data_IF_837907082031
#
_entry.id   IF_837907082031
#
_cell.length_a   1.000
_cell.length_b   1.000
_cell.length_c   1.000
_cell.angle_alpha   90.00
_cell.angle_beta   90.00
_cell.angle_gamma   90.00
#
_symmetry.space_group_name_H-M   'P 1'
#
loop_
_entity.id
_entity.type
_entity.pdbx_description
1 polymer ?
#
# COMPACT_ATOMS: atom_id res chain seq x y z
N UNK A 1 5.72 3.30 -32.32
CA UNK A 1 4.61 3.46 -33.41
C UNK A 1 3.73 2.74 -34.19
N UNK A 2 2.66 1.93 -33.84
CA UNK A 2 1.80 1.10 -34.84
C UNK A 2 0.88 1.89 -35.12
N UNK A 3 1.01 1.80 -36.86
CA UNK A 3 -0.25 2.43 -37.13
C UNK A 3 -0.99 1.12 -38.00
N UNK A 4 -2.40 1.29 -37.33
CA UNK A 4 -3.63 0.05 -37.68
C UNK A 4 -4.39 0.55 -38.84
N UNK A 5 -5.00 0.40 -39.78
CA UNK A 5 -6.07 0.75 -40.83
C UNK A 5 -7.42 0.49 -40.61
N UNK A 6 -8.23 0.60 -40.11
CA UNK A 6 -9.56 0.20 -40.07
C UNK A 6 -10.69 1.28 -38.78
N UNK A 7 -11.76 1.11 -38.79
CA UNK A 7 -12.50 1.83 -37.60
C UNK A 7 -12.02 1.76 -36.31
N UNK A 8 -11.29 0.62 -36.18
CA UNK A 8 -10.60 0.39 -34.46
C UNK A 8 -9.67 1.53 -34.40
N UNK A 9 -9.07 2.69 -35.30
CA UNK A 9 -8.48 3.73 -35.39
C UNK A 9 -8.62 4.39 -34.26
N UNK A 10 -10.27 4.80 -34.24
CA UNK A 10 -10.54 6.14 -33.29
C UNK A 10 -10.78 5.85 -32.37
N UNK A 11 -10.50 4.13 -31.56
CA UNK A 11 -10.92 3.98 -30.05
C UNK A 11 -9.53 4.03 -29.05
N UNK A 12 -8.24 3.39 -30.45
CA UNK A 12 -6.60 3.33 -30.07
C UNK A 12 -6.72 4.39 -29.10
N UNK A 13 -6.63 5.67 -29.25
CA UNK A 13 -6.03 7.04 -27.94
C UNK A 13 -7.04 6.85 -26.78
N UNK A 14 -8.11 6.33 -26.90
CA UNK A 14 -8.79 6.38 -25.69
C UNK A 14 -8.50 4.92 -24.99
N UNK A 15 -8.05 3.91 -25.67
CA UNK A 15 -7.64 2.96 -25.10
C UNK A 15 -6.24 3.15 -24.43
N UNK A 16 -5.18 4.30 -25.21
CA UNK A 16 -3.87 4.31 -24.88
C UNK A 16 -4.14 5.26 -23.51
N UNK A 17 -4.86 6.02 -23.60
CA UNK A 17 -5.22 7.13 -22.41
C UNK A 17 -5.92 6.34 -21.31
N UNK A 18 -6.68 4.97 -21.10
CA UNK A 18 -6.94 4.69 -20.67
C UNK A 18 -6.29 3.55 -19.86
N UNK A 19 -5.18 2.81 -20.49
CA UNK A 19 -4.59 2.43 -19.84
C UNK A 19 -3.36 2.66 -19.31
N UNK A 20 -3.30 4.37 -19.84
CA UNK A 20 -2.21 4.55 -19.07
C UNK A 20 -2.11 5.56 -17.59
N UNK A 21 -4.13 4.76 -17.52
CA UNK A 21 -4.37 5.06 -15.67
C UNK A 21 -4.56 4.10 -15.14
N UNK A 22 -3.79 3.08 -15.35
CA UNK A 22 -4.00 1.42 -14.60
C UNK A 22 -3.08 1.69 -13.36
N UNK A 23 -2.98 1.13 -12.53
CA UNK A 23 -2.06 0.69 -11.49
C UNK A 23 -1.08 -0.44 -11.51
N UNK A 24 -0.34 -1.03 -10.79
CA UNK A 24 0.65 -1.98 -11.19
C UNK A 24 0.17 -3.34 -10.71
N UNK A 25 -1.09 -3.29 -10.34
CA UNK A 25 -1.66 -4.45 -10.43
C UNK A 25 -2.90 -4.63 -11.05
N UNK A 26 -2.85 -3.93 -12.30
CA UNK A 26 -3.68 -3.99 -13.33
C UNK A 26 -5.19 -3.42 -13.14
N UNK A 27 -5.60 -2.94 -12.33
CA UNK A 27 -6.53 -2.37 -11.79
C UNK A 27 -6.63 -0.96 -12.16
N UNK A 28 -7.44 0.28 -11.57
CA UNK A 28 -7.62 1.54 -11.49
C UNK A 28 -7.42 1.75 -9.85
N UNK A 29 -7.61 3.06 -10.01
CA UNK A 29 -8.19 4.19 -8.60
C UNK A 29 -9.08 3.74 -7.94
N UNK A 30 -10.25 3.54 -8.60
CA UNK A 30 -11.23 2.96 -7.48
C UNK A 30 -12.11 1.78 -7.93
N UNK A 31 -12.65 1.44 -6.81
CA UNK A 31 -13.61 -0.13 -7.67
C UNK A 31 -14.48 -0.14 -8.46
N UNK A 32 -15.05 1.36 -9.14
CA UNK A 32 -16.16 1.73 -9.90
C UNK A 32 -15.44 1.87 -11.42
N UNK A 33 -14.10 2.93 -11.40
CA UNK A 33 -13.34 2.69 -12.31
C UNK A 33 -12.46 1.34 -13.06
N UNK A 34 -12.40 0.70 -12.42
CA UNK A 34 -12.07 -0.95 -12.29
C UNK A 34 -12.63 -1.17 -13.23
N UNK A 35 -14.12 -1.69 -12.69
CA UNK A 35 -14.94 -2.22 -13.79
C UNK A 35 -14.93 -2.44 -15.10
N UNK A 36 -15.35 -0.37 -14.93
CA UNK A 36 -16.08 0.33 -16.34
C UNK A 36 -15.13 0.06 -17.76
N UNK A 37 -13.25 0.36 -17.01
CA UNK A 37 -12.01 0.63 -17.45
C UNK A 37 -12.08 -1.00 -18.26
N UNK A 38 -12.16 -1.60 -17.08
CA UNK A 38 -12.33 -3.56 -17.82
C UNK A 38 -13.03 -4.04 -18.78
N UNK A 39 -14.16 -3.23 -18.16
CA UNK A 39 -15.54 -3.74 -19.40
C UNK A 39 -15.01 -3.27 -20.78
N UNK A 40 -14.71 -1.97 -20.47
CA UNK A 40 -14.44 -0.85 -22.37
C UNK A 40 -12.97 -1.31 -22.51
N UNK A 41 -11.88 -2.13 -22.04
CA UNK A 41 -10.57 -2.76 -22.83
C UNK A 41 -11.05 -4.21 -23.11
N UNK A 42 -12.15 -4.93 -22.42
CA UNK A 42 -12.36 -6.25 -22.84
C UNK A 42 -13.15 -5.90 -24.39
N UNK A 43 -14.28 -5.26 -24.28
CA UNK A 43 -14.78 -4.86 -25.43
C UNK A 43 -14.20 -4.20 -26.61
N UNK A 44 -13.22 -3.50 -26.84
CA UNK A 44 -11.65 -3.51 -27.54
C UNK A 44 -10.94 -4.64 -27.56
N UNK A 45 -10.87 -5.44 -26.93
CA UNK A 45 -10.10 -6.50 -26.98
C UNK A 45 -10.32 -7.44 -28.05
N UNK A 46 -12.17 -7.62 -27.96
CA UNK A 46 -12.51 -8.65 -29.18
C UNK A 46 -12.29 -8.30 -30.18
N UNK A 47 -12.46 -7.22 -30.32
CA UNK A 47 -12.22 -6.43 -31.62
C UNK A 47 -10.73 -6.21 -31.96
N UNK A 48 -10.00 -5.89 -31.44
CA UNK A 48 -8.37 -6.03 -31.51
C UNK A 48 -7.79 -7.46 -31.55
N UNK A 49 -8.67 -8.36 -31.15
CA UNK A 49 -7.79 -9.59 -31.11
C UNK A 49 -7.81 -10.22 -32.93
N UNK A 50 -6.39 -11.21 -33.17
CA UNK A 50 -6.37 -11.34 -34.13
C UNK A 50 -5.65 -13.04 -34.06
N UNK A 51 -6.70 -14.09 -34.79
CA UNK A 51 -6.32 -15.47 -34.41
C UNK A 51 -4.86 -15.93 -35.05
N UNK A 52 -4.01 -15.02 -35.59
CA UNK A 52 -3.04 -15.34 -36.21
C UNK A 52 -1.83 -14.59 -35.96
N UNK A 53 -1.95 -13.91 -34.50
CA UNK A 53 -1.61 -13.23 -34.21
C UNK A 53 0.15 -13.20 -34.05
N UNK A 54 1.51 -12.68 -34.31
CA UNK A 54 2.60 -13.30 -34.13
C UNK A 54 3.58 -11.83 -33.84
N UNK A 55 3.70 -11.37 -32.68
CA UNK A 55 4.28 -10.68 -32.49
C UNK A 55 5.44 -10.61 -31.33
N UNK A 56 6.91 -10.21 -31.98
CA UNK A 56 7.76 -10.34 -31.14
C UNK A 56 8.32 -8.77 -30.58
N UNK A 57 8.43 -8.82 -29.12
CA UNK A 57 8.69 -7.08 -28.61
C UNK A 57 9.77 -7.75 -27.81
N UNK A 58 11.38 -6.39 -28.24
CA UNK A 58 12.28 -6.58 -27.55
C UNK A 58 12.55 -5.15 -26.74
N UNK A 59 13.20 -5.38 -25.47
CA UNK A 59 13.03 -4.22 -24.92
C UNK A 59 14.23 -4.12 -24.19
N UNK A 60 15.16 -2.81 -24.38
CA UNK A 60 16.33 -2.64 -24.08
C UNK A 60 16.70 -1.56 -23.21
N UNK A 61 18.00 -1.72 -22.71
CA UNK A 61 17.96 -1.00 -21.06
C UNK A 61 19.15 -0.73 -21.10
N UNK A 62 19.86 0.31 -21.35
CA UNK A 62 21.25 -0.07 -21.49
C UNK A 62 21.90 -0.62 -22.39
N UNK A 63 23.00 -1.76 -21.80
CA UNK A 63 23.46 -2.93 -22.49
C UNK A 63 22.49 -4.03 -22.34
N UNK A 64 21.62 -4.06 -21.48
CA UNK A 64 20.37 -4.94 -21.41
C UNK A 64 19.66 -5.10 -22.17
N UNK A 65 19.42 -6.16 -22.81
CA UNK A 65 18.42 -6.34 -23.82
C UNK A 65 17.11 -7.82 -23.65
N UNK A 66 15.93 -7.86 -23.65
CA UNK A 66 15.53 -8.63 -23.39
C UNK A 66 14.03 -8.85 -24.24
N UNK A 67 13.88 -10.22 -25.02
CA UNK A 67 12.99 -10.28 -25.87
C UNK A 67 11.60 -11.76 -25.90
N UNK A 68 10.54 -11.08 -25.70
CA UNK A 68 9.40 -11.49 -25.84
C UNK A 68 8.67 -11.97 -27.11
N UNK A 69 8.11 -13.22 -27.01
CA UNK A 69 7.04 -13.35 -28.13
C UNK A 69 6.07 -14.00 -27.88
N UNK A 70 5.19 -13.40 -28.53
CA UNK A 70 3.84 -12.99 -28.07
C UNK A 70 3.10 -14.05 -29.49
N UNK A 71 2.52 -15.35 -29.00
CA UNK A 71 1.95 -15.99 -30.14
C UNK A 71 0.49 -16.68 -29.52
N UNK A 72 -0.53 -17.14 -30.58
CA UNK A 72 -2.01 -16.96 -30.16
C UNK A 72 -1.94 -18.68 -28.98
N UNK A 73 -1.01 -19.07 -28.61
CA UNK A 73 -0.83 -20.05 -27.73
C UNK A 73 -0.45 -19.56 -25.83
N UNK A 74 0.09 -18.43 -26.41
CA UNK A 74 0.57 -17.62 -25.05
C UNK A 74 -0.02 -15.97 -24.70
N UNK A 75 -0.97 -15.76 -26.05
CA UNK A 75 -1.36 -14.76 -25.58
C UNK A 75 -2.01 -13.95 -24.55
N UNK A 76 -2.47 -14.71 -23.32
CA UNK A 76 -2.89 -13.96 -22.25
C UNK A 76 -2.16 -14.57 -21.00
N UNK A 77 -0.62 -14.92 -21.47
CA UNK A 77 0.08 -15.47 -20.76
C UNK A 77 0.83 -14.60 -19.78
N UNK A 78 0.94 -13.41 -18.74
CA UNK A 78 2.04 -12.44 -18.36
C UNK A 78 3.84 -13.19 -18.89
N UNK A 79 4.39 -12.12 -19.08
CA UNK A 79 5.67 -12.22 -19.32
C UNK A 79 6.22 -10.77 -18.54
N UNK A 80 7.15 -11.18 -17.68
CA UNK A 80 7.65 -10.07 -17.04
C UNK A 80 9.22 -10.27 -17.18
N UNK A 81 10.23 -8.41 -17.06
CA UNK A 81 10.97 -9.03 -16.98
C UNK A 81 11.85 -7.73 -16.24
N UNK A 82 12.53 -7.71 -15.33
CA UNK A 82 13.15 -6.72 -14.45
C UNK A 82 13.93 -6.09 -15.08
N UNK A 83 13.56 -4.80 -14.75
CA UNK A 83 14.61 -3.65 -15.17
C UNK A 83 16.25 -3.80 -14.79
N UNK A 84 17.41 -3.88 -14.86
CA UNK A 84 18.29 -3.89 -14.32
C UNK A 84 18.77 -2.49 -13.52
N UNK A 85 19.05 -1.31 -15.06
CA UNK A 85 19.60 -0.34 -14.24
C UNK A 85 18.22 0.81 -14.68
N UNK A 86 18.20 1.17 -13.27
CA UNK A 86 17.06 2.51 -13.69
C UNK A 86 17.32 4.03 -14.13
N UNK A 87 18.13 4.11 -14.19
CA UNK A 87 19.17 5.35 -15.01
C UNK A 87 19.07 5.67 -15.99
N UNK A 88 19.18 4.09 -17.01
CA UNK A 88 18.98 4.18 -18.47
C UNK A 88 17.73 3.82 -18.91
N UNK A 89 18.06 4.84 -20.16
CA UNK A 89 16.47 4.92 -21.03
C UNK A 89 15.75 3.25 -21.09
N UNK A 90 14.42 2.88 -21.27
CA UNK A 90 13.86 1.96 -22.00
C UNK A 90 13.23 2.14 -23.26
N UNK A 91 13.72 1.17 -24.22
CA UNK A 91 13.49 1.04 -25.84
C UNK A 91 13.03 -0.28 -25.71
N UNK A 92 10.95 0.28 -26.05
CA UNK A 92 10.29 -0.82 -26.27
C UNK A 92 10.03 -1.01 -28.11
N UNK A 93 10.49 -2.05 -29.00
CA UNK A 93 10.02 -1.98 -30.23
C UNK A 93 9.29 -3.10 -30.29
N UNK A 94 8.45 -3.57 -30.93
CA UNK A 94 7.27 -4.34 -31.22
C UNK A 94 7.78 -4.64 -32.97
N UNK A 95 7.50 -5.60 -33.80
CA UNK A 95 7.79 -6.47 -35.07
C UNK A 95 6.38 -7.74 -34.79
N UNK A 96 6.21 -7.93 -35.92
CA UNK A 96 5.47 -9.02 -36.46
C UNK A 96 4.01 -8.45 -36.67
N UNK A 97 2.81 -9.29 -36.51
CA UNK A 97 1.23 -8.96 -36.84
C UNK A 97 0.66 -9.16 -35.59
N UNK A 98 -0.15 -8.24 -34.86
CA UNK A 98 -0.91 -8.03 -33.62
C UNK A 98 -0.93 -7.06 -33.04
N UNK A 99 -1.59 -7.41 -31.67
CA UNK A 99 -1.94 -5.99 -30.64
C UNK A 99 -1.38 -6.85 -29.37
N UNK A 100 -0.02 -6.21 -28.99
CA UNK A 100 0.35 -6.49 -27.17
C UNK A 100 -0.04 -5.67 -26.26
N UNK A 101 0.06 -5.65 -24.87
CA UNK A 101 -0.03 -5.01 -24.20
C UNK A 101 1.49 -4.48 -23.58
N UNK A 102 1.85 -3.61 -23.24
CA UNK A 102 3.15 -3.48 -22.38
C UNK A 102 2.84 -2.20 -21.59
N UNK A 103 3.25 -2.43 -20.32
CA UNK A 103 3.70 -2.07 -19.15
C UNK A 103 5.17 -1.61 -18.89
N UNK A 104 5.57 -0.64 -18.01
CA UNK A 104 6.65 -0.35 -16.87
C UNK A 104 5.88 -0.07 -16.02
N UNK A 105 6.38 -0.63 -14.81
CA UNK A 105 6.02 -0.28 -13.64
C UNK A 105 7.26 0.18 -12.73
N UNK A 106 7.27 1.46 -11.99
CA UNK A 106 8.58 1.44 -10.64
C UNK A 106 7.86 1.75 -9.54
N UNK A 107 8.39 1.48 -8.15
CA UNK A 107 8.03 2.24 -7.04
C UNK A 107 9.47 2.41 -6.54
N UNK A 108 8.93 3.69 -5.78
CA UNK A 108 10.17 4.71 -4.83
C UNK A 108 9.15 5.14 -3.51
N UNK A 109 10.06 5.28 -2.69
CA UNK A 109 10.01 6.51 -1.42
C UNK A 109 9.65 7.79 -1.89
N UNK A 110 8.64 8.15 -1.27
CA UNK A 110 8.14 9.47 -1.25
C UNK A 110 8.35 10.21 0.23
N UNK A 111 9.58 11.21 0.25
CA UNK A 111 9.31 12.04 1.60
C UNK A 111 7.85 12.48 1.64
N UNK A 112 7.00 12.39 2.63
CA UNK A 112 5.68 13.22 2.58
C UNK A 112 6.25 14.80 2.74
N UNK A 113 5.46 15.45 1.82
CA UNK A 113 5.66 17.48 1.25
C UNK A 113 4.22 17.30 1.04
N UNK A 114 3.55 17.08 1.59
CA UNK A 114 1.31 16.98 1.10
C UNK A 114 1.12 17.70 2.88
N UNK A 115 1.16 18.87 3.13
CA UNK A 115 0.27 20.10 4.35
C UNK A 115 -0.63 20.52 3.78
N UNK A 116 -1.31 20.38 2.45
CA UNK A 116 -2.57 20.66 1.62
C UNK A 116 -3.55 19.39 1.67
N UNK A 117 -3.44 18.32 2.74
CA UNK A 117 -4.32 17.69 3.16
C UNK A 117 -5.79 18.33 3.26
N UNK A 118 -6.97 17.85 2.55
CA UNK A 118 -8.18 18.42 2.39
C UNK A 118 -8.74 17.71 3.96
N UNK A 119 -8.28 17.03 5.11
CA UNK A 119 -8.92 16.06 5.89
C UNK A 119 -7.62 16.67 7.14
N UNK A 120 -8.86 16.98 8.27
CA UNK A 120 -8.17 17.10 9.54
C UNK A 120 -8.84 15.87 10.55
N UNK A 121 -7.92 15.96 11.34
CA UNK A 121 -8.31 14.68 12.50
C UNK A 121 -7.33 14.72 13.47
N UNK A 122 -8.12 14.94 14.42
CA UNK A 122 -7.32 14.89 15.53
C UNK A 122 -7.74 13.86 16.80
N UNK A 123 -6.15 13.60 17.38
CA UNK A 123 -6.02 11.85 17.95
C UNK A 123 -5.68 12.56 19.22
N UNK A 124 -6.55 12.02 20.32
CA UNK A 124 -5.97 11.47 21.36
C UNK A 124 -5.98 10.40 22.09
N UNK A 125 -4.66 9.98 22.54
CA UNK A 125 -4.22 8.84 23.06
C UNK A 125 -4.44 8.54 24.57
N UNK A 126 -5.26 8.02 24.96
CA UNK A 126 -5.63 7.95 26.60
C UNK A 126 -5.07 6.65 27.12
N UNK A 127 -4.22 6.22 28.08
CA UNK A 127 -3.73 5.28 28.48
C UNK A 127 -5.03 4.60 29.66
N UNK A 128 -5.05 3.23 29.72
CA UNK A 128 -6.55 2.84 30.33
C UNK A 128 -5.82 1.61 30.99
N UNK A 129 -6.21 1.15 32.36
CA UNK A 129 -5.82 -0.19 33.13
C UNK A 129 -4.38 0.10 33.00
N UNK A 130 -3.10 0.86 34.14
CA UNK A 130 -2.16 0.81 33.87
C UNK A 130 -1.38 0.57 32.34
N UNK A 131 -2.04 1.07 31.04
CA UNK A 131 -1.10 1.15 30.21
C UNK A 131 -1.55 -0.27 29.05
N UNK A 132 -2.07 -1.28 29.88
CA UNK A 132 -2.63 -2.33 28.92
C UNK A 132 -3.80 -2.02 28.45
N UNK A 133 -4.46 -1.11 28.38
CA UNK A 133 -5.69 -0.87 27.27
C UNK A 133 -5.10 0.62 26.92
N UNK A 134 -5.59 0.55 25.61
CA UNK A 134 -5.70 1.91 25.04
C UNK A 134 -6.91 2.39 24.62
N UNK A 135 -7.00 3.92 24.47
CA UNK A 135 -8.34 4.13 24.28
C UNK A 135 -7.61 5.34 22.98
N UNK A 136 -8.36 5.64 21.93
CA UNK A 136 -7.49 6.52 20.50
C UNK A 136 -9.28 7.44 20.73
N UNK A 137 -9.24 8.49 20.82
CA UNK A 137 -10.24 8.66 20.54
C UNK A 137 -9.77 10.24 18.96
N UNK A 138 -11.00 9.88 18.12
CA UNK A 138 -10.51 10.35 16.91
C UNK A 138 -11.69 11.30 16.51
N UNK A 139 -11.82 12.71 15.93
CA UNK A 139 -12.29 13.29 15.62
C UNK A 139 -11.87 13.85 14.40
N UNK A 140 -12.20 13.27 12.71
CA UNK A 140 -12.31 13.85 11.81
C UNK A 140 -13.11 14.39 11.18
N UNK A 141 -12.32 16.00 10.27
CA UNK A 141 -13.29 16.80 9.07
C UNK A 141 -12.68 16.34 7.82
N UNK A 142 -13.40 17.22 7.30
CA UNK A 142 -12.77 17.58 5.53
C UNK A 142 -12.66 19.50 5.52
N UNK A 143 -11.79 19.66 5.49
CA UNK A 143 -11.16 21.14 5.49
C UNK A 143 -11.50 22.36 4.45
N UNK A 144 -11.98 21.43 2.96
CA UNK A 144 -12.13 22.66 2.24
C UNK A 144 -13.72 23.41 2.61
N UNK A 145 -13.91 24.45 2.02
CA UNK A 145 -14.58 25.57 2.60
C UNK A 145 -16.44 25.37 1.82
N UNK A 146 -16.42 24.76 0.94
CA UNK A 146 -17.66 24.49 0.23
C UNK A 146 -17.70 22.94 -0.19
N UNK A 147 -17.32 21.94 0.67
CA UNK A 147 -17.27 20.50 -0.16
C UNK A 147 -17.48 19.68 0.94
N UNK A 148 -18.31 18.59 0.92
CA UNK A 148 -18.06 17.12 1.57
C UNK A 148 -16.92 16.12 0.56
N UNK A 149 -16.01 15.51 1.41
CA UNK A 149 -15.57 14.21 0.56
C UNK A 149 -16.82 13.91 0.23
N UNK A 150 -16.26 12.76 -0.60
CA UNK A 150 -16.77 11.10 -1.06
C UNK A 150 -16.58 10.42 -0.16
N UNK A 151 -17.38 8.84 -0.08
CA UNK A 151 -16.48 8.11 1.26
C UNK A 151 -15.09 8.00 1.50
N UNK A 152 -14.58 8.56 2.91
CA UNK A 152 -13.83 8.40 3.00
C UNK A 152 -13.06 6.78 3.92
N UNK A 153 -11.85 6.98 4.08
CA UNK A 153 -11.60 5.39 4.68
C UNK A 153 -10.39 5.68 5.51
N UNK A 154 -10.70 5.52 6.85
CA UNK A 154 -9.44 5.62 7.91
C UNK A 154 -8.93 4.22 8.31
N UNK A 155 -7.63 3.77 7.78
CA UNK A 155 -6.72 2.79 8.16
C UNK A 155 -6.05 3.34 9.71
N UNK A 156 -6.30 2.47 10.76
CA UNK A 156 -5.54 3.16 11.92
C UNK A 156 -5.13 1.23 12.25
N UNK A 157 -3.77 1.51 12.17
CA UNK A 157 -2.91 0.94 13.06
C UNK A 157 -2.77 0.56 14.24
N UNK A 158 -2.90 -0.47 14.92
CA UNK A 158 -2.78 -0.54 16.66
C UNK A 158 -1.28 -0.58 17.28
N UNK A 159 -0.91 0.01 18.53
CA UNK A 159 0.79 0.39 19.02
C UNK A 159 1.02 -0.96 18.41
N UNK A 160 2.24 -1.25 18.17
CA UNK A 160 2.83 -2.65 18.63
C UNK A 160 2.95 -3.35 19.87
N UNK A 161 1.75 -4.38 19.74
CA UNK A 161 2.06 -5.27 20.76
C UNK A 161 0.21 -4.97 21.30
N UNK A 162 -0.51 -4.58 20.49
CA UNK A 162 -2.10 -3.85 21.21
C UNK A 162 -2.51 -5.11 20.05
N UNK A 163 -3.93 -5.35 20.06
CA UNK A 163 -5.13 -5.67 19.09
C UNK A 163 -6.14 -4.68 19.39
N UNK A 164 -6.96 -4.55 18.71
CA UNK A 164 -8.03 -3.60 18.69
C UNK A 164 -9.02 -4.34 19.41
N UNK A 165 -10.20 -4.35 20.10
CA UNK A 165 -11.25 -4.88 20.90
C UNK A 165 -12.19 -4.84 20.13
N UNK A 166 -12.93 -6.18 19.46
CA UNK A 166 -13.95 -6.52 17.93
C UNK A 166 -15.28 -5.95 19.34
N UNK A 167 -15.53 -6.34 20.18
CA UNK A 167 -16.80 -5.65 21.39
C UNK A 167 -17.05 -4.61 21.32
N UNK A 168 -15.80 -3.27 21.40
CA UNK A 168 -16.04 -2.45 21.31
C UNK A 168 -16.02 -1.43 19.93
N UNK A 169 -15.42 -2.16 19.09
CA UNK A 169 -15.62 -2.19 17.70
C UNK A 169 -16.91 -1.94 17.16
N UNK A 170 -17.57 -3.52 17.69
CA UNK A 170 -19.11 -3.69 17.62
C UNK A 170 -20.09 -2.10 17.62
N UNK A 171 -19.61 -1.41 18.80
CA UNK A 171 -20.13 -0.39 18.92
C UNK A 171 -20.55 0.88 18.00
N UNK A 172 -19.45 0.72 16.97
CA UNK A 172 -19.25 1.98 15.98
C UNK A 172 -20.10 1.88 14.85
N UNK A 173 -20.46 0.28 14.64
CA UNK A 173 -21.39 0.04 13.91
C UNK A 173 -23.05 1.34 14.02
N UNK A 174 -23.22 1.30 15.04
CA UNK A 174 -24.16 2.26 15.32
C UNK A 174 -24.15 3.82 15.19
N UNK A 175 -23.02 3.86 14.76
CA UNK A 175 -22.81 5.15 14.37
C UNK A 175 -23.47 5.52 12.98
N UNK A 176 -24.25 6.72 12.47
CA UNK A 176 -24.67 7.24 11.65
C UNK A 176 -23.71 7.65 10.31
N UNK A 177 -23.41 8.18 10.45
CA UNK A 177 -21.78 8.81 9.69
C UNK A 177 -21.14 7.82 9.15
N UNK A 178 -20.92 6.32 10.19
CA UNK A 178 -20.36 5.27 9.56
C UNK A 178 -20.74 3.90 8.44
N UNK A 179 -20.04 4.16 7.27
CA UNK A 179 -20.60 2.70 6.58
C UNK A 179 -20.74 1.24 7.22
N UNK A 180 -19.35 1.42 8.07
CA UNK A 180 -18.65 0.00 8.10
C UNK A 180 -17.51 0.09 8.99
N UNK A 181 -17.21 -1.10 9.83
CA UNK A 181 -15.82 -1.17 10.54
C UNK A 181 -15.65 -2.45 10.31
N UNK A 182 -13.97 -2.51 9.91
CA UNK A 182 -13.67 -3.65 10.00
C UNK A 182 -12.38 -4.00 10.29
N UNK A 183 -11.93 -5.03 11.03
CA UNK A 183 -10.85 -5.65 11.39
C UNK A 183 -9.84 -6.57 10.64
N UNK A 184 -8.30 -6.10 10.75
CA UNK A 184 -7.55 -6.32 9.60
C UNK A 184 -6.26 -7.22 9.83
N UNK A 185 -5.41 -8.10 9.69
CA UNK A 185 -4.23 -7.84 10.10
C UNK A 185 -4.29 -8.86 11.41
N UNK A 186 -5.01 -9.61 11.10
CA UNK A 186 -4.87 -10.42 13.16
C UNK A 186 -5.60 -9.02 14.18
N UNK A 187 -6.28 -8.65 13.60
CA UNK A 187 -7.17 -7.13 14.67
C UNK A 187 -5.81 -6.49 15.32
N UNK A 188 -4.87 -6.21 14.42
CA UNK A 188 -3.79 -5.06 14.85
C UNK A 188 -3.92 -4.07 13.97
N UNK A 189 -4.95 -4.05 12.27
CA UNK A 189 -5.62 -2.83 11.81
C UNK A 189 -6.61 -2.52 11.73
N UNK A 190 -7.76 -1.59 11.54
CA UNK A 190 -8.78 -1.10 11.77
C UNK A 190 -9.04 -0.09 10.32
N UNK A 191 -10.14 -0.89 9.67
CA UNK A 191 -10.55 0.07 8.58
C UNK A 191 -11.59 0.46 9.11
N UNK A 192 -11.68 1.97 8.70
CA UNK A 192 -12.96 2.75 9.21
C UNK A 192 -13.79 3.65 7.81
N UNK A 193 -14.26 2.93 7.82
CA UNK A 193 -15.25 3.49 5.98
C UNK A 193 -16.74 4.56 6.62
N UNK A 194 -15.90 5.89 6.51
CA UNK A 194 -17.45 7.09 6.49
C UNK A 194 -17.94 7.27 5.53
N UNK A 195 -18.97 8.04 5.18
CA UNK A 195 -19.84 8.52 5.07
C UNK A 195 -19.08 9.69 4.20
N UNK A 196 -19.62 10.51 3.41
CA UNK A 196 -19.28 12.02 3.10
C UNK A 196 -18.99 12.67 4.31
N UNK A 197 -17.67 12.87 4.35
CA UNK A 197 -16.79 13.91 5.69
C UNK A 197 -17.47 15.55 5.47
N UNK A 198 -17.77 15.86 5.67
CA UNK A 198 -17.95 17.77 5.71
C UNK A 198 -17.14 18.56 6.98
N UNK A 199 -17.52 19.58 7.01
CA UNK A 199 -17.24 20.52 8.13
C UNK A 199 -17.42 20.18 9.58
N UNK A 200 -18.53 19.63 9.81
CA UNK A 200 -18.63 18.93 11.06
C UNK A 200 -17.49 18.01 10.95
N UNK A 201 -16.70 17.40 12.63
CA UNK A 201 -16.24 16.51 12.96
C UNK A 201 -16.83 15.24 13.24
N UNK A 202 -17.06 14.03 13.15
CA UNK A 202 -17.27 12.76 13.38
C UNK A 202 -16.11 12.57 14.01
N UNK A 203 -16.28 12.05 15.63
CA UNK A 203 -15.47 11.77 16.60
C UNK A 203 -15.97 10.35 16.72
N UNK A 204 -15.00 8.91 17.26
CA UNK A 204 -14.98 7.81 17.54
C UNK A 204 -14.17 7.65 18.48
N UNK A 205 -14.41 6.61 19.31
CA UNK A 205 -13.16 6.36 20.55
C UNK A 205 -12.68 4.78 20.09
N UNK A 206 -11.40 4.42 19.58
CA UNK A 206 -11.05 3.20 19.47
C UNK A 206 -10.18 2.61 20.54
N UNK A 207 -10.86 1.04 21.02
CA UNK A 207 -10.33 0.58 22.12
C UNK A 207 -9.22 -0.76 21.81
N UNK A 208 -8.08 -0.83 22.32
CA UNK A 208 -7.15 -1.51 21.97
C UNK A 208 -6.65 -2.05 23.13
N UNK A 209 -6.55 -3.66 23.20
CA UNK A 209 -5.54 -4.68 24.58
C UNK A 209 -4.19 -5.01 24.21
N UNK A 210 -3.44 -4.89 24.82
CA UNK A 210 -1.98 -5.43 25.15
C UNK A 210 -1.80 -6.94 25.29
N UNK A 211 -1.59 -7.72 23.91
CA UNK A 211 -1.62 -8.86 23.64
C UNK A 211 0.04 -9.52 23.88
N UNK A 212 0.99 -8.03 23.95
CA UNK A 212 2.14 -8.58 24.07
C UNK A 212 3.37 -7.82 24.32
N UNK A 213 4.15 -7.83 24.58
CA UNK A 213 4.91 -7.23 25.79
C UNK A 213 5.74 -6.84 25.23
N UNK A 214 6.42 -5.51 24.37
CA UNK A 214 6.82 -5.01 23.74
C UNK A 214 8.11 -3.53 23.59
N UNK A 215 8.99 -3.80 24.00
CA UNK A 215 9.56 -2.44 23.96
C UNK A 215 10.27 -1.88 23.10
N UNK A 216 10.40 -0.53 23.10
CA UNK A 216 11.10 0.46 22.04
C UNK A 216 9.54 0.41 20.78
N UNK A 217 8.66 0.68 21.22
CA UNK A 217 7.32 0.90 20.57
C UNK A 217 7.23 1.57 19.60
N UNK A 218 7.40 1.46 17.89
CA UNK A 218 7.72 2.72 16.91
C UNK A 218 5.84 2.92 16.92
N UNK A 219 6.13 4.41 16.16
CA UNK A 219 5.02 5.00 16.38
C UNK A 219 3.69 4.39 15.40
N UNK A 220 2.88 4.28 15.72
CA UNK A 220 1.41 3.28 15.04
C UNK A 220 0.96 4.50 14.13
N UNK A 221 0.82 4.02 12.87
CA UNK A 221 -0.11 4.66 11.72
C UNK A 221 -1.08 4.78 11.45
N UNK A 222 -1.84 5.92 10.93
CA UNK A 222 -2.91 6.61 10.65
C UNK A 222 -3.23 6.90 9.13
N UNK A 223 -3.70 6.39 8.60
CA UNK A 223 -3.68 7.19 7.13
C UNK A 223 -5.85 7.62 7.01
N UNK A 224 -5.92 8.68 6.36
CA UNK A 224 -7.30 8.79 6.20
C UNK A 224 -7.47 9.59 5.00
N UNK A 225 -7.68 8.67 4.20
CA UNK A 225 -8.09 9.36 2.32
C UNK A 225 -9.59 9.03 2.06
N UNK A 226 -9.90 10.09 0.66
CA UNK A 226 -10.51 10.22 0.13
C UNK A 226 -10.69 8.13 -0.92
N UNK A 227 -11.81 7.50 -0.87
CA UNK A 227 -11.79 6.14 -0.88
C UNK A 227 -11.83 6.56 -2.59
N UNK A 228 -12.28 7.26 -3.25
CA UNK A 228 -12.13 7.70 -4.84
C UNK A 228 -11.09 8.57 -5.27
N UNK A 229 -10.95 9.48 -4.74
CA UNK A 229 -9.48 10.09 -4.76
C UNK A 229 -8.31 9.95 -3.92
N UNK A 230 -7.45 8.54 -3.83
CA UNK A 230 -6.43 8.84 -2.70
C UNK A 230 -5.72 9.76 -2.43
N UNK A 231 -5.38 10.14 -3.75
CA UNK A 231 -4.31 11.41 -3.74
C UNK A 231 -5.08 12.71 -2.41
N UNK A 232 -5.90 12.89 -1.79
CA UNK A 232 -6.49 13.58 -1.21
C UNK A 232 -6.50 12.88 0.09
N UNK A 233 -5.27 12.66 0.62
CA UNK A 233 -5.47 11.63 2.52
C UNK A 233 -4.49 12.90 3.25
N UNK A 234 -4.71 12.09 4.57
CA UNK A 234 -4.01 13.09 5.93
C UNK A 234 -3.19 11.43 6.12
N UNK A 235 -2.07 11.50 6.62
CA UNK A 235 -1.00 10.55 7.18
C UNK A 235 -0.64 10.88 8.65
N UNK A 236 -0.99 10.24 9.32
CA UNK A 236 -0.41 10.74 10.75
C UNK A 236 0.19 9.86 11.91
N UNK A 237 1.23 9.69 12.65
CA UNK A 237 1.54 8.55 13.66
C UNK A 237 1.30 9.39 15.08
N UNK A 238 1.09 7.70 16.06
CA UNK A 238 0.53 7.99 17.44
C UNK A 238 1.46 7.49 18.06
N UNK A 239 1.66 7.46 19.16
CA UNK A 239 2.36 7.02 20.10
C UNK A 239 2.20 6.84 21.66
N UNK A 240 2.33 5.74 22.61
CA UNK A 240 2.30 5.51 23.78
C UNK A 240 3.02 6.57 24.54
N UNK A 241 2.52 7.13 25.76
CA UNK A 241 3.76 8.17 26.77
C UNK A 241 4.60 7.68 27.55
N UNK A 242 3.96 6.07 27.62
CA UNK A 242 4.73 5.47 28.93
C UNK A 242 5.39 4.11 27.71
N UNK A 243 6.78 4.72 27.52
CA UNK A 243 7.81 3.77 27.29
C UNK A 243 8.38 2.64 28.51
N UNK A 244 7.92 1.51 28.31
CA UNK A 244 7.93 0.50 29.71
C UNK A 244 9.19 0.01 29.24
N UNK A 245 10.03 0.10 30.29
CA UNK A 245 11.87 -0.21 29.90
C UNK A 245 11.48 -2.24 29.97
N UNK A 246 12.87 -2.40 29.38
CA UNK A 246 13.00 -4.06 29.65
C UNK A 246 13.02 -4.59 30.60
N UNK A 247 13.81 -3.94 31.63
CA UNK A 247 13.87 -4.55 33.22
C UNK A 247 12.36 -4.50 34.18
N UNK A 248 11.83 -4.01 33.36
CA UNK A 248 10.54 -3.08 34.81
C UNK A 248 9.70 -4.27 33.76
N UNK A 249 9.63 -4.96 32.19
CA UNK A 249 8.65 -5.53 31.99
C UNK A 249 9.06 -7.56 31.94
N UNK A 250 9.81 -7.52 32.31
CA UNK A 250 10.63 -9.06 32.33
C UNK A 250 11.80 -8.90 33.17
N UNK A 251 11.59 -8.86 34.95
CA UNK A 251 12.44 -9.01 36.09
C UNK A 251 13.45 -10.27 35.90
N UNK A 252 12.77 -10.85 35.45
CA UNK A 252 13.64 -12.38 35.44
C UNK A 252 14.35 -12.47 34.29
N UNK A 253 14.03 -11.65 33.09
CA UNK A 253 14.80 -12.19 31.77
C UNK A 253 16.09 -10.96 31.99
N UNK A 254 16.12 -9.88 33.22
CA UNK A 254 17.06 -9.53 33.41
C UNK A 254 17.91 -9.00 34.94
N UNK A 255 18.15 -10.21 35.49
CA UNK A 255 19.04 -10.47 36.76
C UNK A 255 19.45 -9.07 36.96
N UNK A 256 19.38 -8.05 37.71
CA UNK A 256 20.00 -7.14 38.63
C UNK A 256 20.92 -7.92 39.41
N UNK A 257 21.94 -8.36 38.96
CA UNK A 257 23.10 -8.76 39.56
C UNK A 257 24.22 -9.95 39.12
N UNK A 258 25.44 -9.45 39.36
CA UNK A 258 26.44 -9.66 39.06
C UNK A 258 27.04 -10.81 38.19
N UNK A 259 26.04 -11.13 36.73
CA UNK A 259 26.02 -12.16 36.66
C UNK A 259 26.18 -12.26 34.74
N UNK A 260 26.59 -11.10 34.34
CA UNK A 260 27.11 -10.94 33.11
C UNK A 260 28.86 -11.43 33.11
N UNK A 261 29.27 -12.64 32.74
CA UNK A 261 30.54 -12.72 32.69
C UNK A 261 31.44 -12.08 31.77
N UNK A 262 32.30 -11.31 32.37
CA UNK A 262 33.40 -10.28 31.26
C UNK A 262 33.56 -10.81 30.19
N UNK A 263 33.07 -9.91 28.96
CA UNK A 263 33.04 -10.83 27.59
C UNK A 263 35.19 -11.58 27.49
N UNK A 264 34.75 -12.21 27.54
CA UNK A 264 36.37 -13.30 27.16
C UNK A 264 37.10 -12.60 26.19
N UNK A 265 38.29 -11.69 26.03
CA UNK A 265 38.72 -11.71 25.59
C UNK A 265 39.26 -12.37 24.56
N UNK A 266 38.61 -13.43 23.21
CA UNK A 266 39.05 -14.07 22.20
C UNK A 266 40.10 -12.81 21.41
N UNK A 267 41.24 -13.34 21.26
CA UNK A 267 42.19 -12.76 20.54
C UNK A 267 41.43 -12.85 19.33
N UNK A 268 40.37 -12.12 18.49
CA UNK A 268 40.34 -12.03 17.35
C UNK A 268 41.31 -10.93 16.29
N UNK A 269 41.65 -11.06 15.56
CA UNK A 269 42.75 -9.39 14.88
C UNK A 269 40.99 -8.88 14.13
N UNK A 270 41.45 -7.55 14.39
CA UNK A 270 40.64 -6.31 13.83
C UNK A 270 40.93 -6.25 12.40
N UNK A 271 40.39 -6.97 11.55
CA UNK A 271 40.33 -6.96 9.85
C UNK A 271 38.97 -5.97 9.58
N UNK A 272 38.87 -4.22 9.92
CA UNK A 272 37.78 -3.73 9.56
C UNK A 272 37.08 -4.12 8.20
N UNK A 273 36.10 -4.02 7.50
CA UNK A 273 35.87 -4.05 6.58
C UNK A 273 35.01 -2.64 6.83
N UNK A 274 35.11 -1.59 5.28
CA UNK A 274 34.68 -0.16 5.41
C UNK A 274 33.27 -0.28 5.65
N UNK A 275 32.08 0.52 5.95
CA UNK A 275 30.80 0.70 5.94
C UNK A 275 30.54 0.74 4.30
N UNK A 276 30.18 -0.13 3.19
CA UNK A 276 29.73 0.24 2.11
C UNK A 276 28.14 -0.56 2.19
N UNK A 277 27.17 0.79 2.23
CA UNK A 277 25.64 0.37 2.60
C UNK A 277 25.17 -0.67 1.33
N UNK A 278 24.54 -1.51 1.98
CA UNK A 278 24.35 -2.77 1.46
C UNK A 278 22.44 -2.30 1.16
N UNK A 279 22.09 -1.79 0.35
CA UNK A 279 20.35 -2.04 0.31
C UNK A 279 19.70 -3.42 -0.13
N UNK A 280 18.91 -3.84 1.25
CA UNK A 280 18.83 -5.28 1.03
C UNK A 280 17.11 -4.78 0.09
N UNK A 281 16.74 -5.12 -0.72
CA UNK A 281 15.82 -5.21 -1.19
C UNK A 281 15.04 -6.39 -0.15
N UNK A 282 13.91 -6.55 0.19
CA UNK A 282 13.21 -7.47 0.46
C UNK A 282 12.16 -7.82 -0.03
N UNK A 283 12.31 -8.32 -1.49
CA UNK A 283 11.26 -8.82 -2.56
C UNK A 283 10.09 -10.11 -1.59
N UNK A 284 8.84 -9.66 -0.72
CA UNK A 284 7.95 -10.56 -0.96
C UNK A 284 7.13 -11.06 -2.03
N UNK A 285 7.12 -12.34 -2.30
CA UNK A 285 6.44 -12.90 -3.04
C UNK A 285 5.03 -12.80 -2.60
N UNK A 286 3.78 -12.75 -3.00
CA UNK A 286 2.70 -13.30 -2.48
C UNK A 286 1.77 -13.36 -3.73
N UNK A 287 2.02 -14.99 -3.82
CA UNK A 287 1.36 -15.97 -5.01
C UNK A 287 0.29 -15.68 -4.40
N UNK A 288 -0.81 -15.26 -5.76
CA UNK A 288 -2.40 -15.14 -5.56
C UNK A 288 -2.36 -15.96 -6.99
N UNK A 289 -3.34 -17.18 -6.82
CA UNK A 289 -3.92 -17.78 -7.92
C UNK A 289 -5.33 -17.51 -8.05
N UNK A 290 -5.61 -16.84 -8.85
CA UNK A 290 -7.09 -16.73 -9.55
C UNK A 290 -7.12 -17.66 -10.34
N UNK A 291 -7.79 -18.71 -10.51
CA UNK A 291 -8.78 -19.70 -11.10
C UNK A 291 -9.57 -18.66 -12.05
N UNK A 292 -9.85 -19.12 -12.89
CA UNK A 292 -10.93 -18.60 -14.17
C UNK A 292 -11.35 -19.99 -14.50
#
# INVERSE_FOLDING_TARGET
MALFTGPHQKGLPLVRWLTGQRNAYGGFSSTQDTVIALQALGSYAEHAYSADSNVTVTVTNGADSQTFSVTPSNAIVLQSYELPNIDSNVDIKASGKGTVFAQVSYSYYRNAVRDDSPFFCSRDLKELRGGNRMQLDLCCNYTRSAGKSNMAVAEVEALTGFKFDEEEMGKLTGISDLQRVELDHDDTKMNIYFNPLGGSPVCLSLFSDMTYHVTDQKPAQMVLFDYYNPEEQLKSSYSAKQTRSLPETCPDCWPTGDSFPAPTRGHSSSTTPSAQGMFVAVFTFMLWHLLL
#
